data_IF_893120187176
#
_entry.id   IF_893120187176
#
_cell.length_a   1.000
_cell.length_b   1.000
_cell.length_c   1.000
_cell.angle_alpha   90.00
_cell.angle_beta   90.00
_cell.angle_gamma   90.00
#
_symmetry.space_group_name_H-M   'P 1'
#
loop_
_entity.id
_entity.type
_entity.pdbx_description
1 polymer ?
#
# COMPACT_ATOMS: atom_id res chain seq x y z
N UNK A 1 -50.37 26.66 -24.41
CA UNK A 1 -49.76 26.29 -25.75
C UNK A 1 -48.65 24.37 -24.90
N UNK A 2 -49.16 23.86 -25.33
CA UNK A 2 -49.04 22.23 -24.63
C UNK A 2 -47.80 21.64 -25.49
N UNK A 3 -46.37 21.81 -25.29
CA UNK A 3 -45.53 21.31 -25.68
C UNK A 3 -45.49 20.00 -26.62
N UNK A 4 -46.22 19.55 -27.29
CA UNK A 4 -45.93 18.41 -27.88
C UNK A 4 -44.55 17.69 -28.21
N UNK A 5 -43.65 17.51 -27.05
CA UNK A 5 -42.69 16.34 -27.39
C UNK A 5 -42.96 14.71 -27.78
N UNK A 6 -43.32 14.91 -28.86
CA UNK A 6 -43.29 13.30 -28.89
C UNK A 6 -42.09 12.65 -29.19
N UNK A 7 -41.57 12.08 -27.93
CA UNK A 7 -40.22 11.34 -27.75
C UNK A 7 -40.01 10.87 -29.34
N UNK A 8 -38.91 10.93 -29.88
CA UNK A 8 -38.81 10.20 -31.43
C UNK A 8 -38.80 8.92 -30.81
N UNK A 9 -39.11 8.35 -32.03
CA UNK A 9 -39.52 6.71 -32.11
C UNK A 9 -38.13 5.92 -31.58
N UNK A 10 -36.89 6.42 -31.60
CA UNK A 10 -35.81 5.44 -31.30
C UNK A 10 -36.22 5.59 -29.45
N UNK A 11 -35.93 6.79 -29.06
CA UNK A 11 -36.57 7.42 -27.14
C UNK A 11 -37.38 6.14 -26.81
N UNK A 12 -38.51 5.88 -27.53
CA UNK A 12 -39.74 4.79 -27.37
C UNK A 12 -39.72 3.50 -26.92
N UNK A 13 -38.24 3.28 -28.16
CA UNK A 13 -37.86 2.07 -27.85
C UNK A 13 -37.15 1.32 -26.95
N UNK A 14 -36.53 2.49 -26.38
CA UNK A 14 -35.68 2.24 -25.32
C UNK A 14 -35.99 2.21 -24.45
N UNK A 15 -37.12 3.13 -23.90
CA UNK A 15 -37.91 3.24 -22.54
C UNK A 15 -38.75 2.25 -22.56
N UNK A 16 -39.35 1.24 -23.67
CA UNK A 16 -40.27 0.42 -23.62
C UNK A 16 -39.67 -0.90 -23.46
N UNK A 17 -38.32 -1.39 -23.43
CA UNK A 17 -37.92 -2.52 -23.69
C UNK A 17 -36.53 -2.45 -22.66
N UNK A 18 -36.86 -2.92 -21.61
CA UNK A 18 -35.93 -3.57 -20.38
C UNK A 18 -34.98 -3.76 -20.57
N UNK A 19 -34.41 -5.22 -21.48
CA UNK A 19 -33.13 -5.74 -22.05
C UNK A 19 -32.57 -4.60 -23.34
N UNK A 20 -33.49 -3.64 -23.63
CA UNK A 20 -32.16 -2.60 -23.82
C UNK A 20 -32.19 -1.24 -23.38
N UNK A 21 -32.83 -1.39 -22.27
CA UNK A 21 -32.25 -0.17 -21.59
C UNK A 21 -31.08 -0.56 -20.68
N UNK A 22 -31.12 -1.68 -20.26
CA UNK A 22 -30.01 -2.46 -19.58
C UNK A 22 -28.83 -2.99 -20.12
N UNK A 23 -28.85 -3.17 -21.53
CA UNK A 23 -27.36 -2.79 -21.84
C UNK A 23 -27.21 -2.24 -22.05
N UNK A 24 -28.02 -0.98 -22.92
CA UNK A 24 -26.96 0.29 -22.96
C UNK A 24 -26.52 1.27 -21.30
N UNK A 25 -27.38 1.12 -20.61
CA UNK A 25 -27.14 0.98 -19.16
C UNK A 25 -25.80 0.53 -18.92
N UNK A 26 -25.65 -0.69 -19.15
CA UNK A 26 -24.04 -1.22 -18.69
C UNK A 26 -23.02 -0.93 -19.77
N UNK A 27 -23.11 -0.63 -20.87
CA UNK A 27 -22.29 -0.24 -22.33
C UNK A 27 -21.68 1.19 -21.35
N UNK A 28 -22.80 2.24 -21.44
CA UNK A 28 -22.65 3.40 -20.59
C UNK A 28 -21.01 3.63 -19.47
N UNK A 29 -22.01 3.07 -18.77
CA UNK A 29 -21.08 2.48 -17.64
C UNK A 29 -19.85 2.11 -17.42
N UNK A 30 -19.74 0.83 -18.51
CA UNK A 30 -18.49 0.39 -18.68
C UNK A 30 -17.45 1.35 -19.14
N UNK A 31 -17.89 2.05 -19.96
CA UNK A 31 -17.03 2.94 -20.82
C UNK A 31 -15.45 3.91 -19.20
N UNK A 32 -16.20 4.26 -18.32
CA UNK A 32 -15.61 4.68 -17.78
C UNK A 32 -14.55 3.81 -17.07
N UNK A 33 -15.03 2.59 -16.84
CA UNK A 33 -13.84 1.53 -15.87
C UNK A 33 -12.83 0.82 -17.33
N UNK A 34 -13.09 0.89 -18.42
CA UNK A 34 -12.59 0.27 -19.22
C UNK A 34 -11.61 2.00 -19.42
N UNK A 35 -11.82 3.20 -19.62
CA UNK A 35 -10.83 3.85 -20.12
C UNK A 35 -9.77 4.10 -19.37
N UNK A 36 -9.74 3.89 -18.06
CA UNK A 36 -9.47 4.41 -16.51
C UNK A 36 -8.14 3.24 -16.10
N UNK A 37 -9.31 1.91 -15.88
CA UNK A 37 -8.31 1.37 -15.24
C UNK A 37 -7.56 0.23 -16.48
N UNK A 38 -8.33 -0.27 -17.46
CA UNK A 38 -7.41 -1.54 -18.41
C UNK A 38 -6.18 -0.69 -18.95
N UNK A 39 -5.79 0.31 -19.37
CA UNK A 39 -4.35 1.32 -19.81
C UNK A 39 -3.59 1.04 -18.85
N UNK A 40 -4.06 0.75 -17.20
CA UNK A 40 -2.70 0.96 -16.32
C UNK A 40 -2.12 -0.69 -16.12
N UNK A 41 -2.73 -1.52 -16.61
CA UNK A 41 -2.50 -2.92 -17.20
C UNK A 41 -1.12 -2.59 -18.08
N UNK A 42 -0.96 -2.06 -19.15
CA UNK A 42 -0.15 -1.99 -20.51
C UNK A 42 0.74 -0.98 -20.54
N UNK A 43 -0.04 0.12 -19.75
CA UNK A 43 0.97 1.74 -20.05
C UNK A 43 2.54 1.36 -18.96
N UNK A 44 3.27 0.79 -19.90
CA UNK A 44 4.47 0.97 -19.41
C UNK A 44 5.07 2.03 -18.28
N UNK A 45 4.88 3.11 -19.32
CA UNK A 45 5.41 4.59 -18.66
C UNK A 45 4.81 5.18 -17.49
N UNK A 46 3.89 4.76 -17.18
CA UNK A 46 3.46 5.22 -15.62
C UNK A 46 4.16 4.75 -14.11
N UNK A 47 4.96 3.69 -15.07
CA UNK A 47 5.77 3.18 -13.71
C UNK A 47 7.25 3.20 -13.76
N UNK A 48 7.74 4.02 -12.80
CA UNK A 48 8.95 4.86 -12.74
C UNK A 48 10.15 3.62 -12.90
N UNK A 49 10.05 2.41 -12.44
CA UNK A 49 11.11 1.94 -12.50
C UNK A 49 11.33 1.19 -13.79
N UNK A 50 10.51 1.49 -14.80
CA UNK A 50 10.62 1.09 -16.23
C UNK A 50 12.03 2.32 -17.12
N UNK A 51 11.68 3.55 -16.38
CA UNK A 51 12.88 4.53 -16.42
C UNK A 51 14.21 4.21 -15.87
N UNK A 52 13.88 3.76 -14.52
CA UNK A 52 14.61 4.34 -13.23
C UNK A 52 14.77 2.73 -13.25
N UNK A 53 15.61 1.52 -13.81
CA UNK A 53 15.49 0.10 -12.70
C UNK A 53 16.10 0.12 -11.52
N UNK A 54 16.99 0.94 -10.87
CA UNK A 54 16.92 1.09 -9.77
C UNK A 54 16.38 1.18 -8.88
N UNK A 55 14.85 1.05 -9.17
CA UNK A 55 13.95 1.48 -7.90
C UNK A 55 13.35 0.12 -7.52
N UNK A 56 13.50 -0.81 -8.58
CA UNK A 56 12.99 -2.28 -8.21
C UNK A 56 14.87 -3.10 -7.53
N UNK A 57 14.07 -3.49 -6.06
CA UNK A 57 15.73 -4.71 -5.87
C UNK A 57 15.61 -5.64 -6.91
N UNK A 58 17.03 -5.61 -7.61
CA UNK A 58 17.79 -6.57 -8.59
C UNK A 58 18.19 -7.60 -7.54
N UNK A 59 17.65 -8.98 -7.25
CA UNK A 59 17.99 -9.70 -6.28
C UNK A 59 18.48 -11.11 -7.38
N UNK A 60 19.85 -11.14 -6.62
CA UNK A 60 20.99 -12.27 -7.33
C UNK A 60 19.49 -13.48 -6.41
N UNK A 61 20.19 -14.75 -7.52
CA UNK A 61 19.50 -16.01 -7.25
C UNK A 61 19.79 -16.61 -5.65
N UNK A 62 21.35 -16.29 -5.17
CA UNK A 62 21.89 -15.88 -4.06
C UNK A 62 21.42 -15.66 -2.85
N UNK A 63 21.25 -14.55 -3.07
CA UNK A 63 20.51 -13.70 -1.95
C UNK A 63 19.25 -14.00 -1.36
N UNK A 64 19.17 -13.57 -0.05
CA UNK A 64 17.52 -13.87 0.35
C UNK A 64 17.21 -12.81 0.93
N UNK A 65 16.00 -12.49 1.46
CA UNK A 65 15.24 -10.95 1.90
C UNK A 65 16.42 -10.68 3.23
N UNK A 66 17.01 -10.63 3.85
CA UNK A 66 17.82 -10.92 4.33
C UNK A 66 18.93 -9.79 3.75
N UNK A 67 19.67 -10.42 2.95
CA UNK A 67 20.98 -9.54 2.53
C UNK A 67 20.40 -7.90 2.08
N UNK A 68 19.36 -7.75 1.66
CA UNK A 68 19.19 -6.45 0.99
C UNK A 68 19.47 -5.55 2.35
N UNK A 69 19.89 -3.76 1.88
CA UNK A 69 19.62 -3.26 2.57
C UNK A 69 19.16 -1.58 2.27
N UNK A 70 18.60 -0.76 3.05
CA UNK A 70 17.94 0.81 3.05
C UNK A 70 18.60 1.49 1.84
N UNK A 71 17.73 1.35 0.68
CA UNK A 71 18.13 1.87 -0.81
C UNK A 71 18.57 1.33 -1.75
N UNK A 72 18.54 -0.37 -1.37
CA UNK A 72 18.57 -1.06 -2.42
C UNK A 72 17.71 -1.71 -3.70
N UNK A 73 16.68 -0.67 -3.26
CA UNK A 73 15.14 -1.21 -4.23
C UNK A 73 14.16 -1.50 -4.01
N UNK A 74 12.65 -1.14 -4.17
CA UNK A 74 12.25 -1.90 -3.66
C UNK A 74 11.91 -3.85 -3.72
N UNK A 75 11.51 -4.09 -2.88
CA UNK A 75 11.19 -5.80 -2.33
C UNK A 75 10.12 -5.94 -1.74
N UNK A 76 9.51 -7.46 -1.95
CA UNK A 76 8.57 -7.75 -0.94
C UNK A 76 8.92 -7.71 0.32
N UNK A 77 8.17 -7.30 1.30
CA UNK A 77 7.81 -7.80 2.71
C UNK A 77 8.70 -8.81 3.42
N UNK A 78 9.49 -8.34 4.07
CA UNK A 78 10.15 -9.47 5.05
C UNK A 78 8.79 -10.30 5.52
N UNK A 79 8.73 -11.68 6.23
CA UNK A 79 7.65 -12.49 6.77
C UNK A 79 6.75 -11.55 7.79
N UNK A 80 7.98 -10.79 9.08
CA UNK A 80 7.23 -9.89 9.97
C UNK A 80 6.85 -8.36 9.69
N UNK A 81 7.91 -8.35 8.57
CA UNK A 81 6.85 -6.98 7.72
C UNK A 81 5.41 -6.80 7.35
N UNK A 82 5.13 -8.12 6.40
CA UNK A 82 4.10 -8.28 5.81
C UNK A 82 3.08 -8.90 7.05
N UNK A 83 3.03 -9.24 7.82
CA UNK A 83 2.30 -9.06 8.86
C UNK A 83 1.95 -8.26 9.72
N UNK A 84 3.20 -7.10 9.90
CA UNK A 84 2.78 -5.98 10.16
C UNK A 84 2.05 -5.17 9.82
N UNK A 85 2.23 -5.15 8.16
CA UNK A 85 0.94 -4.67 7.58
C UNK A 85 -0.20 -4.83 7.60
N UNK A 86 -0.55 -6.79 7.56
CA UNK A 86 -1.72 -7.08 8.22
C UNK A 86 -2.71 -6.43 9.00
N UNK A 87 -1.62 -6.46 9.82
CA UNK A 87 -2.05 -5.49 11.33
C UNK A 87 -2.56 -4.33 11.35
N UNK A 88 -1.48 -3.33 10.66
CA UNK A 88 -1.94 -1.82 10.18
C UNK A 88 -3.05 -2.04 9.72
N UNK A 89 -3.64 -2.79 8.93
CA UNK A 89 -4.73 -2.71 8.11
C UNK A 89 -6.04 -3.36 9.22
N UNK A 90 -5.79 -4.52 9.79
CA UNK A 90 -7.02 -5.06 10.62
C UNK A 90 -7.36 -3.55 11.67
N UNK A 91 -5.88 -3.24 12.51
CA UNK A 91 -6.23 -1.85 13.05
C UNK A 91 -7.14 -0.94 12.37
N UNK A 92 -7.21 -0.33 11.54
CA UNK A 92 -7.88 0.64 10.42
C UNK A 92 -6.84 1.61 10.37
N UNK A 93 -5.35 1.53 10.48
CA UNK A 93 -4.90 2.75 10.74
C UNK A 93 -4.91 3.73 9.39
N UNK A 94 -4.85 3.32 8.53
CA UNK A 94 -5.19 4.20 7.18
C UNK A 94 -6.41 4.92 7.38
N UNK A 95 -7.32 5.07 7.97
CA UNK A 95 -8.12 6.27 8.52
C UNK A 95 -8.08 7.08 8.72
N UNK A 96 -6.52 6.99 9.37
CA UNK A 96 -6.15 8.73 10.09
C UNK A 96 -4.63 8.88 9.28
N UNK A 97 -4.10 7.98 9.09
CA UNK A 97 -2.95 7.88 8.18
C UNK A 97 -2.32 8.09 6.79
N UNK A 98 -1.97 8.62 5.82
CA UNK A 98 -1.71 8.09 4.79
C UNK A 98 -0.50 7.33 4.50
N UNK A 99 -0.35 6.97 3.22
CA UNK A 99 1.03 6.49 2.90
C UNK A 99 1.23 7.35 1.31
N UNK A 100 1.13 8.04 0.90
CA UNK A 100 1.21 8.92 -0.04
C UNK A 100 1.50 10.57 0.01
N UNK A 101 2.99 10.51 0.15
CA UNK A 101 3.27 11.78 0.06
C UNK A 101 3.39 12.86 -1.56
N UNK A 102 2.46 13.72 -1.83
CA UNK A 102 2.21 14.48 -2.93
C UNK A 102 3.30 15.04 -3.07
N UNK A 103 3.50 15.90 -4.50
CA UNK A 103 4.55 16.16 -5.14
C UNK A 103 4.58 18.12 -5.13
N UNK A 104 3.89 18.18 -3.59
CA UNK A 104 4.66 19.66 -3.73
C UNK A 104 5.52 19.83 -2.32
N UNK A 105 6.31 20.97 -2.24
CA UNK A 105 7.29 21.85 -1.32
C UNK A 105 6.54 21.79 0.02
N UNK A 106 5.82 21.67 0.45
CA UNK A 106 5.79 21.86 1.63
C UNK A 106 5.45 20.74 2.33
N UNK A 107 4.87 19.32 1.39
CA UNK A 107 4.92 17.97 1.94
C UNK A 107 6.32 17.42 1.80
N UNK A 108 6.92 17.92 0.61
CA UNK A 108 8.52 17.27 0.58
C UNK A 108 9.18 17.48 2.08
N UNK A 109 9.11 19.16 2.07
CA UNK A 109 9.56 19.37 3.77
C UNK A 109 9.33 18.25 4.84
N UNK A 110 7.67 18.50 5.08
CA UNK A 110 7.07 17.75 6.16
C UNK A 110 7.69 16.11 6.13
N UNK A 111 7.61 15.58 4.85
CA UNK A 111 7.33 14.13 4.86
C UNK A 111 8.98 13.50 4.67
N UNK A 112 9.50 13.99 3.23
CA UNK A 112 10.46 13.82 2.60
C UNK A 112 9.77 13.48 0.84
N UNK A 113 10.91 12.75 0.07
CA UNK A 113 10.30 12.65 -1.29
C UNK A 113 8.75 12.59 -1.66
N UNK A 114 8.50 13.10 -2.51
CA UNK A 114 7.23 12.56 -3.44
C UNK A 114 7.09 10.84 -3.34
N UNK A 115 6.03 10.17 -3.11
CA UNK A 115 5.96 9.14 -3.16
C UNK A 115 5.80 8.19 -4.72
N UNK A 116 7.10 7.49 -4.62
CA UNK A 116 6.88 7.03 -6.79
C UNK A 116 5.41 6.12 -6.35
N UNK A 117 4.93 5.44 -7.72
CA UNK A 117 3.91 4.12 -8.09
C UNK A 117 4.78 2.69 -7.67
N UNK A 118 6.13 3.39 -7.78
CA UNK A 118 6.38 1.87 -7.94
C UNK A 118 6.75 1.19 -6.76
N UNK A 119 6.71 2.54 -5.51
CA UNK A 119 6.92 2.07 -4.08
C UNK A 119 5.71 1.74 -3.63
N UNK A 120 4.68 0.90 -3.87
CA UNK A 120 3.50 0.27 -3.42
C UNK A 120 3.59 -0.92 -4.74
N UNK A 121 3.96 -1.27 -5.70
CA UNK A 121 4.07 -2.11 -6.69
C UNK A 121 3.55 -3.68 -6.02
N UNK A 122 3.97 -4.20 -4.88
CA UNK A 122 3.89 -4.86 -3.55
C UNK A 122 2.89 -4.77 -3.11
N UNK A 123 1.99 -3.75 -2.67
CA UNK A 123 1.26 -3.57 -1.95
C UNK A 123 -0.42 -4.01 -2.54
N UNK A 124 -1.07 -4.93 -1.98
CA UNK A 124 -2.01 -5.77 -1.90
C UNK A 124 -2.91 -5.74 -0.86
N UNK A 125 -3.89 -5.12 -0.42
CA UNK A 125 -4.24 -3.62 -1.21
C UNK A 125 -3.46 -2.83 -0.68
N UNK A 126 -2.99 -1.68 -1.46
CA UNK A 126 -2.82 -0.39 -1.46
C UNK A 126 -3.27 0.64 -0.31
N UNK A 127 -2.26 0.98 0.45
CA UNK A 127 -1.75 2.22 1.70
C UNK A 127 -2.29 3.38 1.25
N UNK A 128 -2.09 3.85 0.01
CA UNK A 128 -2.37 5.37 0.04
C UNK A 128 -3.85 5.76 0.86
N UNK A 129 -3.87 6.97 1.80
CA UNK A 129 -4.92 7.22 2.32
C UNK A 129 -5.74 8.33 1.71
N UNK A 130 -6.91 8.25 2.21
CA UNK A 130 -7.73 9.34 1.84
C UNK A 130 -7.88 10.17 2.85
N UNK A 131 -6.94 10.17 4.42
CA UNK A 131 -7.59 11.06 5.20
C UNK A 131 -6.20 11.52 6.14
N UNK A 132 -6.35 12.52 6.61
CA UNK A 132 -4.71 12.75 7.39
C UNK A 132 -5.31 13.13 8.80
N UNK A 133 -5.89 12.44 10.02
CA UNK A 133 -6.11 12.34 11.22
C UNK A 133 -4.78 12.66 11.81
N UNK A 134 -4.09 11.61 11.68
CA UNK A 134 -2.35 11.99 11.79
C UNK A 134 -1.56 12.13 10.63
N UNK A 135 -0.07 12.18 10.93
CA UNK A 135 0.76 12.39 9.79
C UNK A 135 0.51 11.41 8.89
N UNK A 136 1.25 11.58 7.72
CA UNK A 136 1.66 10.57 6.44
C UNK A 136 3.00 9.83 7.16
N UNK A 137 2.62 8.77 6.95
CA UNK A 137 3.68 7.56 6.80
C UNK A 137 4.53 7.18 6.28
N UNK A 138 4.66 7.17 4.79
CA UNK A 138 4.90 6.62 3.51
C UNK A 138 6.61 6.50 3.87
N UNK A 139 7.38 8.16 4.63
CA UNK A 139 8.45 7.64 4.89
C UNK A 139 8.70 7.82 6.21
N UNK A 140 8.24 6.84 7.12
CA UNK A 140 8.30 7.26 8.59
C UNK A 140 9.63 6.25 9.08
N UNK A 141 10.12 5.16 8.28
CA UNK A 141 11.41 4.65 8.88
C UNK A 141 12.59 5.40 8.70
N UNK A 142 13.25 4.61 10.12
CA UNK A 142 14.39 5.10 10.87
C UNK A 142 13.99 6.57 11.47
N UNK A 143 13.12 7.19 11.06
CA UNK A 143 12.56 8.81 11.62
C UNK A 143 12.39 8.46 12.74
N UNK A 144 11.86 7.73 13.66
CA UNK A 144 11.89 7.25 15.26
C UNK A 144 12.44 5.50 15.60
N UNK A 145 12.96 5.63 16.79
CA UNK A 145 13.44 4.39 17.41
C UNK A 145 12.36 3.37 17.30
N UNK A 146 12.59 2.05 17.40
CA UNK A 146 11.77 1.10 17.41
C UNK A 146 10.84 1.24 19.34
N UNK A 147 11.82 1.50 20.00
CA UNK A 147 11.34 2.21 21.38
C UNK A 147 10.01 3.09 21.65
N UNK A 148 10.33 4.16 20.45
CA UNK A 148 9.55 5.18 20.43
C UNK A 148 8.24 4.78 19.98
N UNK A 149 8.43 3.89 19.00
CA UNK A 149 6.98 3.20 18.20
C UNK A 149 5.96 2.12 19.04
N UNK A 150 7.13 1.97 20.33
CA UNK A 150 6.29 0.64 20.87
C UNK A 150 5.59 1.83 22.12
N UNK A 151 6.14 2.95 22.84
CA UNK A 151 5.72 3.43 23.72
C UNK A 151 4.63 3.93 22.86
N UNK A 152 4.74 5.13 21.87
CA UNK A 152 3.58 5.90 20.89
C UNK A 152 2.54 5.00 20.68
N UNK A 153 2.64 3.54 20.24
CA UNK A 153 1.38 2.60 19.72
C UNK A 153 0.87 1.85 21.55
N UNK A 154 1.59 1.78 22.38
CA UNK A 154 1.11 1.30 23.62
C UNK A 154 0.00 2.29 24.27
N UNK A 155 0.92 4.02 24.50
CA UNK A 155 0.04 4.78 25.12
C UNK A 155 0.49 6.19 24.13
N UNK A 156 -0.37 6.55 23.03
CA UNK A 156 0.50 7.62 22.12
C UNK A 156 0.05 9.14 23.17
N UNK A 157 -0.64 9.16 24.25
CA UNK A 157 -0.65 10.83 24.99
C UNK A 157 0.57 10.52 26.11
N UNK A 158 1.39 9.64 25.69
CA UNK A 158 2.30 9.57 26.65
C UNK A 158 4.20 10.15 26.38
N UNK A 159 3.28 10.24 25.07
CA UNK A 159 5.09 10.53 24.08
C UNK A 159 4.58 11.65 23.18
N UNK A 160 3.09 11.91 23.34
CA UNK A 160 2.67 13.67 22.12
C UNK A 160 1.35 13.35 23.19
N UNK A 161 0.85 14.33 24.07
CA UNK A 161 0.58 14.40 25.19
C UNK A 161 -1.39 15.29 24.15
N UNK A 162 -1.17 15.80 22.87
CA UNK A 162 -2.45 15.99 22.14
C UNK A 162 -2.55 15.02 21.31
N UNK A 163 -2.19 13.97 21.05
CA UNK A 163 -2.55 13.24 20.21
C UNK A 163 -3.67 12.55 19.82
N UNK A 164 -4.73 12.73 19.69
CA UNK A 164 -5.94 11.95 19.17
C UNK A 164 -5.58 10.26 18.66
N UNK A 165 -4.82 9.56 18.74
CA UNK A 165 -4.48 8.68 18.12
C UNK A 165 -4.66 7.70 19.07
N UNK A 166 -5.47 6.26 19.26
CA UNK A 166 -6.35 5.55 20.12
C UNK A 166 -4.96 4.82 21.01
N UNK A 167 -5.18 3.88 22.07
CA UNK A 167 -4.07 3.14 22.42
C UNK A 167 -4.35 1.67 21.78
N UNK A 168 -2.85 1.16 21.52
CA UNK A 168 -3.14 -0.62 20.93
C UNK A 168 -2.35 -1.61 22.17
N UNK A 169 -2.25 -1.72 23.22
CA UNK A 169 -1.52 -2.45 24.24
C UNK A 169 -1.82 -3.94 23.85
N UNK A 170 -3.02 -4.15 23.18
CA UNK A 170 -2.94 -5.86 22.83
C UNK A 170 -2.53 -6.44 22.16
N UNK A 171 -1.47 -5.37 21.40
CA UNK A 171 -0.56 -5.85 20.04
C UNK A 171 0.78 -6.12 20.71
N UNK A 172 0.99 -5.83 22.01
CA UNK A 172 1.98 -6.39 22.92
C UNK A 172 1.44 -7.78 23.47
N UNK A 173 0.50 -8.30 23.94
CA UNK A 173 0.14 -9.47 24.19
C UNK A 173 -0.01 -10.35 23.48
N UNK A 174 -0.75 -10.25 21.68
CA UNK A 174 -1.26 -10.83 20.76
C UNK A 174 0.44 -11.41 20.14
N UNK A 175 0.38 -12.41 19.89
CA UNK A 175 1.55 -13.19 18.89
C UNK A 175 1.52 -12.89 17.47
N UNK A 176 2.06 -13.46 16.47
CA UNK A 176 2.01 -13.27 15.10
C UNK A 176 1.80 -15.19 15.23
N UNK A 177 1.00 -15.72 14.07
CA UNK A 177 0.46 -16.94 13.62
C UNK A 177 1.62 -17.25 12.59
N UNK A 178 2.60 -18.36 12.80
CA UNK A 178 3.38 -18.81 11.83
C UNK A 178 2.60 -19.13 10.35
N UNK A 179 1.38 -20.16 10.89
CA UNK A 179 0.83 -20.65 9.62
C UNK A 179 0.30 -19.36 8.95
N UNK A 180 -0.56 -18.61 9.45
CA UNK A 180 -0.73 -17.98 8.90
C UNK A 180 0.21 -16.88 7.53
N UNK A 181 1.24 -16.54 8.48
CA UNK A 181 2.48 -15.92 7.64
C UNK A 181 2.86 -16.93 6.44
N UNK A 182 3.05 -18.04 6.39
CA UNK A 182 3.28 -18.74 5.31
C UNK A 182 2.28 -18.68 4.52
N UNK A 183 1.33 -18.67 4.45
CA UNK A 183 0.09 -18.61 3.62
C UNK A 183 -0.47 -17.37 3.38
N UNK A 184 0.02 -16.34 3.81
CA UNK A 184 -0.10 -15.19 3.80
C UNK A 184 0.61 -14.97 1.81
N UNK A 185 2.37 -15.32 2.35
CA UNK A 185 3.72 -15.11 1.41
C UNK A 185 2.73 -16.26 0.04
N UNK A 186 2.26 -16.72 0.13
CA UNK A 186 2.03 -18.23 -1.01
C UNK A 186 0.39 -17.23 -1.70
N UNK A 187 -0.14 -16.49 -1.10
CA UNK A 187 -1.25 -15.56 -1.85
C UNK A 187 -0.39 -14.34 -2.21
N UNK A 188 0.72 -13.79 -1.41
CA UNK A 188 0.77 -12.45 -2.64
C UNK A 188 1.75 -13.35 -3.22
N UNK A 189 2.23 -14.15 -3.61
CA UNK A 189 3.10 -15.10 -4.92
C UNK A 189 2.61 -15.40 -5.94
N UNK A 190 0.96 -15.72 -5.29
CA UNK A 190 0.07 -15.62 -6.69
C UNK A 190 -0.70 -14.66 -7.26
N UNK A 191 -0.51 -13.57 -6.48
CA UNK A 191 -0.35 -11.96 -7.17
C UNK A 191 0.42 -11.23 -7.80
N UNK A 192 1.39 -12.25 -7.39
CA UNK A 192 3.16 -11.57 -8.65
C UNK A 192 3.93 -11.11 -7.44
N UNK A 193 3.56 -11.26 -6.42
CA UNK A 193 5.16 -10.93 -5.52
C UNK A 193 5.73 -11.76 -5.48
N UNK A 194 7.30 -11.43 -6.04
CA UNK A 194 8.32 -12.29 -6.23
C UNK A 194 8.55 -12.99 -4.57
N UNK A 195 7.70 -13.62 -4.48
CA UNK A 195 8.58 -14.61 -3.25
C UNK A 195 9.39 -16.18 -3.96
N UNK A 196 10.55 -16.26 -3.40
CA UNK A 196 11.07 -17.36 -3.65
C UNK A 196 10.46 -18.42 -2.30
N UNK A 197 10.85 -19.79 -3.32
CA UNK A 197 10.55 -21.05 -1.82
C UNK A 197 11.03 -20.99 -0.82
N UNK A 198 12.42 -20.23 -0.92
CA UNK A 198 13.04 -20.43 0.55
C UNK A 198 12.63 -19.04 1.49
N UNK A 199 12.11 -17.94 0.99
CA UNK A 199 11.56 -17.47 1.50
C UNK A 199 10.12 -17.42 2.65
N UNK A 200 8.99 -18.24 1.53
CA UNK A 200 7.98 -19.18 2.09
C UNK A 200 8.69 -20.21 3.29
N UNK A 201 9.19 -20.82 2.86
CA UNK A 201 9.90 -21.95 4.20
C UNK A 201 10.73 -21.14 4.95
N UNK A 202 11.43 -20.47 4.82
CA UNK A 202 11.93 -19.48 6.42
C UNK A 202 10.68 -18.55 7.00
N UNK A 203 10.00 -18.02 6.15
CA UNK A 203 8.56 -17.05 6.83
C UNK A 203 7.82 -17.65 8.31
N UNK A 204 7.86 -18.54 8.56
CA UNK A 204 7.56 -19.49 9.75
C UNK A 204 8.25 -18.88 10.63
N UNK A 205 9.46 -19.65 10.63
CA UNK A 205 10.54 -19.16 11.77
C UNK A 205 10.61 -17.86 11.86
N UNK A 206 10.52 -17.09 11.04
CA UNK A 206 11.15 -15.47 11.24
C UNK A 206 10.18 -14.99 12.27
N UNK A 207 8.80 -15.34 12.05
CA UNK A 207 7.73 -15.02 13.01
C UNK A 207 7.44 -15.82 14.47
N UNK A 208 8.31 -16.42 14.80
CA UNK A 208 7.99 -17.13 15.83
C UNK A 208 8.58 -16.56 16.67
N UNK A 209 7.61 -16.43 18.13
CA UNK A 209 7.80 -15.83 19.54
C UNK A 209 7.64 -13.89 19.12
N UNK A 210 7.90 -13.79 17.66
CA UNK A 210 7.27 -12.23 17.65
C UNK A 210 5.62 -12.24 17.96
N UNK A 211 5.79 -10.82 18.94
CA UNK A 211 4.33 -10.03 18.92
C UNK A 211 3.76 -9.65 17.78
N UNK A 212 2.47 -8.97 17.62
CA UNK A 212 1.73 -8.06 16.70
C UNK A 212 2.53 -6.87 16.52
N UNK A 213 2.94 -6.44 17.57
CA UNK A 213 3.38 -4.72 18.15
C UNK A 213 5.48 -5.06 17.47
N UNK A 214 5.92 -6.09 17.38
CA UNK A 214 7.36 -6.43 16.70
C UNK A 214 6.99 -6.15 15.28
N UNK A 215 5.85 -6.76 14.41
CA UNK A 215 5.19 -7.11 13.15
C UNK A 215 4.94 -5.55 12.78
N UNK A 216 4.15 -4.70 13.55
CA UNK A 216 3.97 -3.29 13.06
C UNK A 216 4.61 -2.48 13.31
N UNK A 217 6.11 -2.55 14.23
CA UNK A 217 7.00 -1.68 14.19
C UNK A 217 7.78 -1.88 12.69
N UNK A 218 7.95 -3.61 12.71
CA UNK A 218 9.02 -3.57 11.92
C UNK A 218 8.40 -3.25 10.62
N UNK A 219 7.22 -3.24 10.12
CA UNK A 219 6.19 -2.54 8.97
C UNK A 219 6.43 -1.04 9.11
N UNK A 220 6.68 -0.68 10.04
CA UNK A 220 6.50 1.05 9.99
C UNK A 220 8.13 1.26 9.94
N UNK A 221 9.48 0.36 10.41
CA UNK A 221 10.59 1.00 9.78
C UNK A 221 11.04 0.71 8.58
N UNK A 222 10.25 -0.02 7.78
CA UNK A 222 10.56 -0.09 6.17
C UNK A 222 10.04 0.77 5.59
N UNK A 223 9.33 1.81 5.72
CA UNK A 223 8.02 2.41 5.19
C UNK A 223 9.31 3.48 4.75
N UNK A 224 8.76 3.77 3.04
CA UNK A 224 9.71 4.72 2.87
C UNK A 224 11.66 4.72 2.68
N UNK A 225 12.09 3.82 2.74
CA UNK A 225 13.32 3.18 2.99
C UNK A 225 14.15 2.23 1.62
N UNK A 226 13.14 1.94 0.65
CA UNK A 226 13.80 1.02 0.14
C UNK A 226 13.77 1.74 -1.03
N UNK A 227 13.59 2.94 -1.71
CA UNK A 227 14.22 3.28 -2.61
C UNK A 227 15.61 4.67 -1.87
N UNK A 228 16.36 5.15 -2.78
CA UNK A 228 17.52 5.78 -2.45
C UNK A 228 17.29 7.39 -3.19
N UNK A 229 16.63 8.17 -3.03
CA UNK A 229 16.35 8.98 -3.95
C UNK A 229 17.74 10.01 -4.37
N UNK A 230 17.54 10.23 -5.30
CA UNK A 230 18.88 11.51 -5.95
C UNK A 230 18.17 12.38 -6.56
N UNK A 231 18.29 13.66 -5.65
CA UNK A 231 18.10 14.90 -5.84
C UNK A 231 18.24 15.10 -7.39
N UNK A 232 19.02 14.94 -7.72
CA UNK A 232 19.23 15.55 -9.80
C UNK A 232 18.14 15.03 -10.61
N UNK A 233 17.73 13.75 -10.09
CA UNK A 233 16.89 12.88 -10.67
C UNK A 233 15.31 13.53 -10.36
N UNK A 234 14.71 13.49 -11.63
CA UNK A 234 13.44 14.32 -12.00
C UNK A 234 12.64 12.52 -11.91
N UNK A 235 12.28 11.99 -11.08
CA UNK A 235 11.07 10.93 -11.09
C UNK A 235 9.85 10.42 -11.52
N UNK A 236 9.40 11.68 -12.59
CA UNK A 236 8.17 11.83 -13.29
C UNK A 236 8.57 11.55 -14.73
#
# INVERSE_FOLDING_TARGET
MSNNNQTGPIQKKFETNVIVMVLITFALVSVGGIVEIIPLFYLDETMEHNKHKEILWDRKEAQTLNDWQAGDGVRPYKPLELMGRKYYIREGCYLCHSQMIRPFRDEKERYGHYSLASESIYDHPFQWGSKRTGPDLARVGGKYSDEWHVLHLNAPRSVVPESVMPNYPWLQKNTVDPVTTTKTMQVMRTLGVPYTDADIASGAAEVEGKTELDAIVAYLQVLGTMVKFDEAIDYR
#
